data_IF_083311170259
#
_entry.id   IF_083311170259
#
_cell.length_a   1.000
_cell.length_b   1.000
_cell.length_c   1.000
_cell.angle_alpha   90.00
_cell.angle_beta   90.00
_cell.angle_gamma   90.00
#
_symmetry.space_group_name_H-M   'P 1'
#
loop_
_entity.id
_entity.type
_entity.pdbx_description
1 polymer ?
#
# COMPACT_ATOMS: atom_id res chain seq x y z
N UNK A 1 -38.30 64.29 -7.24
CA UNK A 1 -38.12 63.89 -6.06
C UNK A 1 -37.62 62.46 -5.91
N UNK A 2 -36.94 61.95 -5.71
CA UNK A 2 -36.12 60.75 -5.77
C UNK A 2 -35.32 60.37 -4.17
N UNK A 3 -36.04 60.17 -3.15
CA UNK A 3 -35.23 59.44 -1.78
C UNK A 3 -34.50 58.45 -2.34
N UNK A 4 -33.20 58.23 -1.47
CA UNK A 4 -32.59 57.66 -0.78
C UNK A 4 -31.97 55.88 -1.17
N UNK A 5 -31.54 55.07 -1.34
CA UNK A 5 -30.05 55.22 -0.01
C UNK A 5 -28.72 54.69 -0.84
N UNK A 6 -27.68 54.96 0.04
CA UNK A 6 -26.08 54.57 -0.37
C UNK A 6 -26.08 53.30 0.42
N UNK A 7 -24.92 52.60 -0.04
CA UNK A 7 -24.57 51.64 0.95
C UNK A 7 -25.04 50.11 0.80
N UNK A 8 -23.67 48.88 0.43
CA UNK A 8 -22.84 48.93 0.20
C UNK A 8 -22.54 47.67 -0.47
N UNK A 9 -20.91 47.71 -1.05
CA UNK A 9 -20.26 46.60 -1.54
C UNK A 9 -20.06 46.00 -0.63
N UNK A 10 -20.31 44.72 -0.34
CA UNK A 10 -20.04 43.60 0.15
C UNK A 10 -18.76 43.10 -0.93
N UNK A 11 -17.34 43.23 -0.07
CA UNK A 11 -16.10 42.61 -0.52
C UNK A 11 -16.59 41.29 -0.34
N UNK A 12 -16.39 40.60 -0.73
CA UNK A 12 -16.33 38.97 -1.24
C UNK A 12 -14.76 39.01 -1.21
N UNK A 13 -14.50 38.99 0.60
CA UNK A 13 -13.25 38.56 0.82
C UNK A 13 -13.27 37.54 2.32
N UNK A 14 -13.99 36.45 2.79
CA UNK A 14 -13.82 35.88 3.30
C UNK A 14 -12.81 34.73 2.78
N UNK A 15 -11.99 35.14 3.52
CA UNK A 15 -10.82 34.10 3.30
C UNK A 15 -10.99 32.35 2.92
N UNK A 16 -9.76 32.49 1.31
CA UNK A 16 -9.87 31.06 1.32
C UNK A 16 -9.08 30.23 2.75
N UNK A 17 -10.08 30.01 3.89
CA UNK A 17 -9.12 29.00 4.93
C UNK A 17 -9.39 27.54 3.47
N UNK A 18 -7.91 27.82 3.14
CA UNK A 18 -7.40 26.52 2.94
C UNK A 18 -7.18 25.69 4.01
N UNK A 19 -8.32 24.34 3.73
CA UNK A 19 -8.42 23.58 4.73
C UNK A 19 -6.72 23.35 4.97
N UNK A 20 -6.35 23.20 6.23
CA UNK A 20 -5.09 22.02 6.14
C UNK A 20 -5.17 21.65 5.93
N UNK A 21 -4.13 21.52 4.63
CA UNK A 21 -3.46 20.20 4.53
C UNK A 21 -2.91 19.59 6.18
N UNK A 22 -3.47 18.70 6.80
CA UNK A 22 -3.47 18.09 7.93
C UNK A 22 -1.58 17.58 7.12
N UNK A 23 -0.29 18.12 7.35
CA UNK A 23 0.77 17.53 6.57
C UNK A 23 1.13 16.27 7.96
N UNK A 24 0.50 15.32 7.15
CA UNK A 24 0.83 14.21 8.11
C UNK A 24 2.09 14.09 8.27
N UNK A 25 2.60 14.52 9.51
CA UNK A 25 4.04 14.19 9.87
C UNK A 25 4.39 13.15 9.67
N UNK A 26 5.17 12.64 8.94
CA UNK A 26 5.76 11.24 8.01
C UNK A 26 7.07 11.18 9.12
N UNK A 27 7.57 11.79 9.87
CA UNK A 27 8.78 12.43 10.73
C UNK A 27 8.90 11.31 11.91
N UNK A 28 7.62 10.49 12.49
CA UNK A 28 8.46 9.56 13.23
C UNK A 28 8.21 8.18 12.69
N UNK A 29 8.40 7.06 11.64
CA UNK A 29 7.61 6.63 11.18
C UNK A 29 8.87 6.08 10.68
N UNK A 30 10.56 6.30 10.61
CA UNK A 30 11.60 5.98 10.18
C UNK A 30 11.82 4.25 10.07
N UNK A 31 11.70 3.75 10.79
CA UNK A 31 11.69 1.95 10.74
C UNK A 31 10.66 1.19 10.35
N UNK A 32 9.42 1.31 9.64
CA UNK A 32 7.70 0.99 9.93
C UNK A 32 7.08 0.08 8.62
N UNK A 33 7.87 1.20 7.35
CA UNK A 33 7.69 0.51 5.97
C UNK A 33 6.27 -0.18 5.59
N UNK A 34 5.96 -1.32 6.19
CA UNK A 34 4.61 -2.10 5.97
C UNK A 34 3.83 -1.66 7.10
N UNK A 35 4.44 -1.03 7.96
CA UNK A 35 3.27 -1.04 9.58
C UNK A 35 3.57 0.70 9.85
N UNK A 36 2.98 1.11 8.74
CA UNK A 36 2.98 2.73 8.38
C UNK A 36 1.57 3.07 9.23
N UNK A 37 1.04 2.45 10.64
CA UNK A 37 -0.05 3.16 10.81
C UNK A 37 0.39 2.44 12.52
N UNK A 38 0.08 4.02 13.29
CA UNK A 38 0.47 3.34 14.68
C UNK A 38 -0.56 2.84 15.31
N UNK A 39 -0.43 2.22 16.99
CA UNK A 39 -1.57 1.83 17.62
C UNK A 39 -2.88 2.70 17.79
N UNK A 40 -1.91 3.85 18.19
CA UNK A 40 -3.27 4.76 18.60
C UNK A 40 -3.94 5.31 17.66
N UNK A 41 -3.34 5.50 16.03
CA UNK A 41 -4.41 5.55 14.58
C UNK A 41 -4.82 3.82 14.85
N UNK A 42 -4.46 2.94 14.84
CA UNK A 42 -5.62 1.96 14.42
C UNK A 42 -6.72 1.75 15.22
N UNK A 43 -6.42 2.62 16.59
CA UNK A 43 -7.86 2.26 17.71
C UNK A 43 -8.14 3.99 17.38
N UNK A 44 -8.40 4.69 16.55
CA UNK A 44 -8.83 5.60 16.30
C UNK A 44 -10.23 5.85 15.56
N UNK A 45 -11.30 5.89 16.33
CA UNK A 45 -12.69 5.53 15.65
C UNK A 45 -12.59 6.87 14.09
N UNK A 46 -12.14 6.65 13.55
CA UNK A 46 -12.24 7.48 12.05
C UNK A 46 -12.65 6.61 11.47
N UNK A 47 -14.34 6.59 11.16
CA UNK A 47 -14.83 5.94 10.20
C UNK A 47 -14.86 5.79 8.84
N UNK A 48 -13.99 7.37 8.34
CA UNK A 48 -13.31 7.60 7.57
C UNK A 48 -11.95 6.51 6.62
N UNK A 49 -11.41 5.76 7.35
CA UNK A 49 -10.46 4.51 7.09
C UNK A 49 -11.19 3.22 6.76
N UNK A 50 -12.38 2.95 7.16
CA UNK A 50 -13.08 2.08 7.00
C UNK A 50 -12.25 -0.06 7.43
N UNK A 51 -12.13 0.53 8.57
CA UNK A 51 -10.94 -0.51 9.36
C UNK A 51 -12.04 -1.61 9.78
N UNK A 52 -11.62 -2.87 9.30
CA UNK A 52 -12.52 -4.23 9.70
C UNK A 52 -11.65 -4.88 10.73
N UNK A 53 -12.93 -6.20 11.26
CA UNK A 53 -12.51 -6.68 12.27
C UNK A 53 -12.75 -7.81 11.73
N UNK A 54 -12.02 -8.99 12.07
CA UNK A 54 -11.11 -9.19 13.27
C UNK A 54 -9.73 -8.52 13.26
N UNK A 55 -9.14 -7.96 11.97
CA UNK A 55 -8.19 -7.79 11.06
C UNK A 55 -7.00 -6.57 12.10
N UNK A 56 -8.32 -5.56 12.61
CA UNK A 56 -8.12 -4.34 13.20
C UNK A 56 -7.54 -4.69 14.51
N UNK A 57 -8.22 -5.39 15.50
CA UNK A 57 -7.35 -6.07 16.88
C UNK A 57 -6.33 -7.29 16.86
N UNK A 58 -6.27 -7.54 15.58
CA UNK A 58 -4.82 -8.73 15.11
C UNK A 58 -4.02 -7.83 15.03
N UNK A 59 -3.70 -6.58 14.19
CA UNK A 59 -2.98 -6.01 14.14
C UNK A 59 -2.25 -5.23 15.43
N UNK A 60 -2.94 -4.97 15.86
CA UNK A 60 -2.92 -4.14 17.28
C UNK A 60 -2.31 -4.88 18.40
N UNK A 61 -2.70 -6.24 18.34
CA UNK A 61 -2.03 -6.95 19.05
C UNK A 61 -0.82 -7.89 19.12
N UNK A 62 -0.57 -7.85 17.72
CA UNK A 62 0.19 -8.34 17.09
C UNK A 62 1.68 -7.23 17.30
N UNK A 63 1.41 -5.50 16.97
CA UNK A 63 2.19 -4.92 17.08
C UNK A 63 2.88 -4.58 18.93
N UNK A 64 2.03 -5.01 19.64
CA UNK A 64 1.57 -5.35 21.17
C UNK A 64 2.68 -6.25 21.35
N UNK A 65 2.61 -7.25 21.01
CA UNK A 65 3.52 -8.40 21.15
C UNK A 65 4.71 -8.58 20.46
N UNK A 66 5.21 -7.56 20.01
CA UNK A 66 6.49 -7.72 18.88
C UNK A 66 6.23 -8.48 17.55
N UNK A 67 5.34 -9.07 17.24
CA UNK A 67 5.04 -10.43 16.21
C UNK A 67 4.96 -9.78 14.46
N UNK A 68 5.79 -9.02 14.57
CA UNK A 68 6.06 -8.05 12.62
C UNK A 68 5.20 -8.81 11.79
N UNK A 69 5.32 -10.04 11.73
CA UNK A 69 4.67 -10.82 10.64
C UNK A 69 3.10 -11.08 10.60
N UNK A 70 2.89 -11.47 11.75
CA UNK A 70 1.28 -11.21 12.02
C UNK A 70 1.05 -9.85 11.50
N UNK A 71 1.45 -8.62 11.96
CA UNK A 71 0.73 -7.40 12.12
C UNK A 71 1.18 -6.99 10.76
N UNK A 72 2.14 -7.19 9.95
CA UNK A 72 2.22 -7.10 8.41
C UNK A 72 0.83 -7.99 7.58
N UNK A 73 0.93 -8.81 8.03
CA UNK A 73 -0.44 -9.87 7.25
C UNK A 73 -1.99 -8.86 7.82
N UNK A 74 -2.17 -8.64 8.90
CA UNK A 74 -3.28 -8.26 9.45
C UNK A 74 -3.64 -6.72 8.78
N UNK A 75 -2.37 -5.95 8.75
CA UNK A 75 -2.55 -4.46 8.00
C UNK A 75 -2.84 -4.33 6.62
N UNK A 76 -2.55 -5.56 5.39
CA UNK A 76 -3.09 -5.85 4.37
C UNK A 76 -4.68 -6.22 4.53
N UNK A 77 -5.39 -6.89 5.46
CA UNK A 77 -6.13 -7.32 5.28
C UNK A 77 -7.90 -6.41 6.05
N UNK A 78 -7.12 -5.37 6.93
CA UNK A 78 -7.49 -4.21 7.94
C UNK A 78 -8.58 -3.51 6.87
N UNK A 79 -8.54 -3.13 5.95
CA UNK A 79 -8.93 -2.30 5.08
C UNK A 79 -10.15 -2.48 4.39
N UNK A 80 -10.46 -3.80 4.47
CA UNK A 80 -11.45 -4.93 4.29
C UNK A 80 -11.73 -5.09 2.95
N UNK A 81 -11.17 -4.30 1.98
CA UNK A 81 -10.79 -4.68 0.42
C UNK A 81 -10.21 -6.66 0.71
N UNK A 82 -10.34 -7.31 1.03
CA UNK A 82 -9.54 -8.48 1.01
C UNK A 82 -10.57 -9.70 1.71
N UNK A 83 -10.79 -11.01 1.05
CA UNK A 83 -11.99 -11.95 1.78
C UNK A 83 -10.88 -13.10 1.75
N UNK A 84 -10.62 -14.28 2.47
CA UNK A 84 -10.19 -15.32 2.63
C UNK A 84 -8.49 -15.01 2.27
N UNK A 85 -7.97 -13.84 2.46
CA UNK A 85 -6.62 -13.49 2.11
C UNK A 85 -6.50 -13.55 0.78
N UNK A 86 -7.59 -12.75 -0.20
CA UNK A 86 -7.51 -12.64 -1.24
C UNK A 86 -7.96 -11.31 -1.50
N UNK A 87 -7.48 -10.38 -2.25
CA UNK A 87 -7.99 -8.94 -2.77
C UNK A 87 -9.67 -9.08 -3.24
N UNK A 88 -10.13 -8.51 -3.14
CA UNK A 88 -11.76 -8.65 -4.12
C UNK A 88 -11.63 -8.12 -5.12
N UNK A 89 -11.11 -6.92 -5.54
CA UNK A 89 -10.92 -6.49 -6.61
C UNK A 89 -9.89 -7.11 -7.85
N UNK A 90 -10.15 -6.16 -8.83
CA UNK A 90 -9.36 -6.77 -9.95
C UNK A 90 -8.12 -6.32 -10.80
N UNK A 91 -7.03 -7.12 -10.73
CA UNK A 91 -6.80 -8.47 -10.35
C UNK A 91 -6.59 -8.61 -9.02
N UNK A 92 -7.25 -10.29 -8.81
CA UNK A 92 -7.83 -11.05 -7.72
C UNK A 92 -6.41 -11.33 -7.55
N UNK A 93 -5.34 -10.26 -6.42
CA UNK A 93 -4.43 -10.77 -5.33
C UNK A 93 -4.62 -11.62 -4.05
N UNK A 94 -3.90 -12.22 -4.09
CA UNK A 94 -3.83 -12.80 -2.55
C UNK A 94 -2.73 -11.98 -2.00
N UNK A 95 -2.84 -11.76 -0.52
CA UNK A 95 -2.74 -10.59 0.62
C UNK A 95 -0.71 -10.86 0.23
N UNK A 96 -0.41 -12.47 -0.24
CA UNK A 96 1.48 -12.46 -0.02
C UNK A 96 1.80 -11.88 -1.25
N UNK A 97 1.33 -12.05 -2.30
CA UNK A 97 1.40 -11.38 -3.42
C UNK A 97 1.90 -10.04 -3.35
N UNK A 98 0.81 -9.42 -3.11
CA UNK A 98 0.41 -8.04 -2.49
C UNK A 98 1.88 -7.54 -1.72
N UNK A 99 2.25 -7.98 -0.59
CA UNK A 99 3.32 -8.06 0.24
C UNK A 99 4.82 -8.20 -0.37
N UNK A 100 4.66 -9.38 -1.65
CA UNK A 100 6.15 -9.50 -2.00
C UNK A 100 6.24 -8.53 -3.00
N UNK A 101 5.03 -8.14 -3.86
CA UNK A 101 5.55 -6.95 -4.84
C UNK A 101 5.94 -5.63 -4.28
N UNK A 102 5.19 -5.33 -2.91
CA UNK A 102 5.26 -4.10 -2.44
C UNK A 102 7.19 -4.33 -1.70
N UNK A 103 7.18 -4.82 -0.99
CA UNK A 103 8.71 -5.28 -0.66
C UNK A 103 9.54 -5.47 -1.72
N UNK A 104 9.44 -5.40 -3.13
CA UNK A 104 10.40 -5.20 -4.08
C UNK A 104 10.88 -4.02 -4.44
N UNK A 105 9.28 -3.12 -4.68
CA UNK A 105 9.22 -1.57 -4.44
C UNK A 105 10.07 -1.49 -3.67
N UNK A 106 9.91 -1.42 -2.57
CA UNK A 106 10.71 -1.04 -1.40
C UNK A 106 12.16 -1.12 -1.13
N UNK A 107 12.20 -2.34 -1.31
CA UNK A 107 14.04 -2.51 -1.79
C UNK A 107 13.98 -1.98 -2.84
N UNK A 108 14.15 -1.83 -3.44
CA UNK A 108 14.40 -0.88 -5.12
C UNK A 108 14.42 0.37 -4.61
N UNK A 109 13.10 1.14 -4.32
CA UNK A 109 13.15 2.47 -4.19
C UNK A 109 13.35 3.46 -2.64
N UNK A 110 13.40 2.62 -2.16
CA UNK A 110 13.53 2.93 -0.23
C UNK A 110 14.54 2.16 0.34
N UNK A 111 15.69 1.93 -0.20
CA UNK A 111 17.03 1.40 0.18
C UNK A 111 17.29 1.33 1.65
N UNK A 112 17.16 2.51 1.66
CA UNK A 112 17.46 2.59 3.26
C UNK A 112 16.71 2.34 4.36
N UNK A 113 15.47 3.22 4.09
CA UNK A 113 14.08 2.68 5.04
C UNK A 113 13.68 1.15 5.31
N UNK A 114 14.43 0.33 3.82
CA UNK A 114 13.88 -0.97 4.17
C UNK A 114 15.15 -1.58 4.55
N UNK A 115 16.56 -1.31 4.78
CA UNK A 115 17.48 -1.33 5.70
C UNK A 115 17.22 -1.46 7.13
N UNK A 116 16.69 0.14 7.54
CA UNK A 116 16.43 -0.21 8.82
C UNK A 116 14.70 -0.73 9.07
N UNK A 117 14.12 -0.98 8.38
CA UNK A 117 12.97 -1.93 8.59
C UNK A 117 13.54 -3.18 8.66
N UNK A 118 13.73 -3.75 7.89
CA UNK A 118 14.66 -5.04 8.08
C UNK A 118 15.36 -5.15 9.21
N UNK A 119 16.19 -4.53 9.93
CA UNK A 119 16.66 -4.41 11.11
C UNK A 119 15.93 -4.14 12.57
N UNK A 120 14.37 -4.00 12.05
CA UNK A 120 13.29 -3.72 13.03
C UNK A 120 12.38 -5.07 13.23
N UNK A 121 12.72 -5.73 12.21
CA UNK A 121 11.56 -6.84 12.06
C UNK A 121 12.71 -7.75 12.45
N UNK A 122 13.76 -7.92 12.21
CA UNK A 122 14.11 -8.99 12.59
C UNK A 122 14.26 -9.20 14.10
N UNK A 123 13.99 -8.44 14.93
CA UNK A 123 13.75 -8.51 16.33
C UNK A 123 12.46 -9.15 16.64
N UNK A 124 11.44 -9.83 15.85
CA UNK A 124 10.27 -10.17 15.80
C UNK A 124 9.96 -11.55 16.94
N UNK A 125 8.91 -11.17 17.56
CA UNK A 125 8.75 -12.72 18.51
C UNK A 125 7.84 -13.38 17.65
N UNK A 126 8.08 -14.80 18.37
CA UNK A 126 7.00 -15.90 17.13
C UNK A 126 5.93 -15.60 16.89
N UNK A 127 6.28 -15.87 15.49
CA UNK A 127 4.56 -15.03 14.72
C UNK A 127 3.97 -16.40 14.40
N UNK A 128 2.57 -16.53 14.02
CA UNK A 128 2.14 -17.44 13.16
C UNK A 128 2.16 -17.57 11.89
N UNK A 129 2.20 -16.20 11.08
CA UNK A 129 2.55 -15.37 10.49
C UNK A 129 4.09 -15.46 9.57
N UNK A 130 5.10 -16.82 9.95
CA UNK A 130 6.39 -16.44 10.28
C UNK A 130 6.97 -16.48 8.98
N UNK A 131 6.20 -16.99 7.58
CA UNK A 131 6.83 -17.56 5.97
C UNK A 131 6.01 -15.93 5.67
N UNK A 132 5.92 -14.27 6.46
CA UNK A 132 5.76 -13.13 5.52
C UNK A 132 7.00 -12.51 5.66
N UNK A 133 7.95 -12.66 6.94
CA UNK A 133 8.97 -12.14 7.42
C UNK A 133 10.37 -13.34 6.73
N UNK A 134 9.92 -14.25 6.13
CA UNK A 134 11.09 -14.95 5.15
C UNK A 134 10.94 -14.57 3.52
N UNK A 135 9.36 -14.12 3.17
CA UNK A 135 9.13 -13.55 1.84
C UNK A 135 9.52 -12.20 1.79
N UNK A 136 9.41 -11.33 3.13
CA UNK A 136 10.49 -9.90 2.84
C UNK A 136 11.39 -10.21 2.81
N UNK A 137 12.13 -10.92 3.73
CA UNK A 137 13.71 -10.77 3.56
C UNK A 137 14.44 -11.53 2.39
N UNK A 138 13.77 -12.04 1.36
CA UNK A 138 14.47 -13.11 0.33
C UNK A 138 13.99 -12.43 -0.61
N UNK A 139 13.69 -11.54 -0.91
CA UNK A 139 13.05 -10.41 -2.14
C UNK A 139 14.41 -10.35 -2.86
N UNK A 140 14.92 -11.06 -4.00
CA UNK A 140 15.70 -10.56 -4.66
C UNK A 140 15.51 -9.24 -5.78
N UNK A 141 16.50 -8.41 -5.55
CA UNK A 141 15.95 -6.99 -6.93
C UNK A 141 16.33 -7.52 -8.33
N UNK A 142 16.72 -9.30 -8.44
CA UNK A 142 16.10 -9.73 -9.83
C UNK A 142 14.82 -9.99 -9.75
N UNK A 143 14.34 -10.37 -8.84
CA UNK A 143 12.88 -10.71 -9.05
C UNK A 143 11.81 -9.37 -9.57
N UNK A 144 12.59 -8.13 -9.42
CA UNK A 144 11.74 -6.99 -9.91
C UNK A 144 11.47 -7.04 -11.38
N UNK A 145 12.01 -7.37 -12.13
CA UNK A 145 11.78 -7.42 -13.76
C UNK A 145 10.62 -8.88 -14.21
N UNK A 146 11.14 -9.79 -12.77
CA UNK A 146 9.85 -10.77 -12.90
C UNK A 146 8.66 -10.85 -12.36
N UNK A 147 8.34 -9.74 -11.34
CA UNK A 147 7.05 -9.44 -11.01
C UNK A 147 6.56 -8.37 -11.82
N UNK A 148 7.52 -7.35 -12.60
CA UNK A 148 6.67 -6.47 -13.66
C UNK A 148 6.12 -7.51 -14.46
N UNK A 149 6.90 -8.72 -14.81
CA UNK A 149 6.25 -9.94 -16.25
C UNK A 149 5.13 -10.32 -15.49
N UNK A 150 4.71 -11.08 -14.34
CA UNK A 150 3.81 -11.55 -13.86
C UNK A 150 3.11 -10.55 -13.23
N UNK A 151 3.20 -9.13 -12.91
CA UNK A 151 1.85 -8.08 -12.93
C UNK A 151 1.00 -7.96 -14.27
N UNK A 152 1.50 -7.91 -15.12
CA UNK A 152 1.14 -8.07 -16.83
C UNK A 152 0.78 -9.05 -16.86
N UNK A 153 1.02 -10.46 -16.47
CA UNK A 153 1.00 -11.69 -17.01
C UNK A 153 -0.51 -12.17 -16.34
N UNK A 154 -0.46 -12.02 -15.01
CA UNK A 154 -1.59 -12.13 -14.04
C UNK A 154 -2.77 -11.02 -14.49
N UNK A 155 -2.82 -9.73 -14.68
CA UNK A 155 -3.86 -9.02 -15.20
C UNK A 155 -4.03 -9.50 -16.93
N UNK A 156 -3.21 -10.15 -17.74
CA UNK A 156 -3.85 -10.68 -18.55
C UNK A 156 -4.29 -11.88 -18.64
N UNK A 157 -4.10 -12.48 -18.32
CA UNK A 157 -4.43 -14.32 -17.76
C UNK A 157 -5.87 -14.25 -17.22
N UNK A 158 -6.10 -13.51 -16.07
CA UNK A 158 -7.51 -13.21 -15.64
C UNK A 158 -8.51 -11.98 -16.39
N UNK A 159 -7.74 -11.30 -17.76
CA UNK A 159 -8.42 -10.71 -18.47
C UNK A 159 -9.39 -11.46 -19.77
N UNK A 160 -8.40 -12.24 -19.99
CA UNK A 160 -8.65 -13.93 -20.76
C UNK A 160 -10.40 -13.95 -21.11
N UNK A 161 -11.27 -13.48 -19.37
CA UNK A 161 -12.31 -13.54 -19.53
C UNK A 161 -13.46 -12.24 -20.09
N UNK A 162 -12.43 -11.06 -20.53
CA UNK A 162 -12.93 -9.95 -21.22
C UNK A 162 -12.46 -9.46 -22.69
N UNK A 163 -11.27 -10.14 -22.73
CA UNK A 163 -10.54 -9.06 -24.15
C UNK A 163 -10.48 -9.98 -25.22
N UNK A 164 -10.62 -9.57 -26.25
CA UNK A 164 -10.49 -9.94 -28.18
C UNK A 164 -9.14 -10.79 -28.31
N UNK A 165 -9.23 -11.27 -28.74
CA UNK A 165 -8.42 -11.97 -29.87
C UNK A 165 -6.93 -11.12 -30.17
N UNK A 166 -5.99 -10.93 -29.10
CA UNK A 166 -4.46 -10.27 -29.16
C UNK A 166 -3.25 -11.50 -28.91
N UNK A 167 -2.19 -11.46 -29.58
CA UNK A 167 -1.12 -11.81 -29.40
C UNK A 167 -0.36 -11.49 -27.86
N UNK A 168 -1.01 -11.68 -26.80
CA UNK A 168 -0.52 -11.24 -25.62
C UNK A 168 1.17 -11.62 -25.60
N UNK A 169 1.46 -12.80 -26.25
CA UNK A 169 3.02 -13.43 -25.78
C UNK A 169 3.81 -12.18 -26.14
N UNK A 170 3.38 -11.97 -27.67
CA UNK A 170 4.11 -11.16 -28.61
C UNK A 170 4.36 -9.43 -27.94
N UNK A 171 3.56 -8.99 -27.66
CA UNK A 171 3.26 -7.61 -27.47
C UNK A 171 3.80 -7.13 -26.10
N UNK A 172 3.76 -8.53 -25.20
CA UNK A 172 4.41 -8.61 -23.71
C UNK A 172 6.31 -8.81 -24.17
N UNK A 173 6.80 -10.02 -25.13
CA UNK A 173 7.94 -9.98 -25.63
C UNK A 173 8.67 -8.20 -25.81
N UNK A 174 7.98 -7.70 -26.40
CA UNK A 174 8.60 -6.29 -27.69
C UNK A 174 8.62 -5.26 -26.52
N UNK A 175 8.53 -5.13 -25.43
CA UNK A 175 8.24 -4.35 -24.39
C UNK A 175 9.43 -4.61 -23.46
N UNK A 176 9.53 -6.13 -23.22
CA UNK A 176 10.76 -6.57 -22.79
C UNK A 176 12.70 -5.85 -22.90
N UNK A 177 12.13 -5.99 -25.00
CA UNK A 177 13.23 -6.48 -25.45
C UNK A 177 13.52 -4.76 -25.56
N UNK A 178 12.63 -3.53 -25.75
CA UNK A 178 12.75 -2.20 -25.89
C UNK A 178 13.35 -1.75 -24.64
N UNK A 179 13.31 -2.08 -23.36
CA UNK A 179 13.87 -1.69 -22.31
C UNK A 179 15.81 -2.12 -22.23
N UNK A 180 15.47 -3.44 -22.99
CA UNK A 180 16.73 -4.05 -22.76
C UNK A 180 17.99 -3.20 -23.25
N UNK A 181 17.65 -2.87 -24.84
CA UNK A 181 18.38 -1.91 -25.87
C UNK A 181 18.68 -0.26 -24.65
N UNK A 182 18.42 -0.49 -24.04
CA UNK A 182 19.13 1.13 -23.16
C UNK A 182 20.03 0.42 -22.04
N UNK A 183 20.44 -0.22 -21.95
CA UNK A 183 21.78 -0.48 -21.47
C UNK A 183 22.91 -0.48 -22.33
#
# INVERSE_FOLDING_TARGET
>A
MVLAFLKALVLLALGSGFASADTFDYGDRDGSLFLDLSISEAQSKRHEWGLVEPWTSDYISALEDSRYGDAIWARYQMFGDTSNGTFLEYPQWTVREAIEEDAIAYRVRERDAWKHAMAFYANSSQNTQSDILDLIFDVDSRNYFRLHWYRLHKRFQQSEHVLPDCDCLKAAQDEVDSVQELK
#
